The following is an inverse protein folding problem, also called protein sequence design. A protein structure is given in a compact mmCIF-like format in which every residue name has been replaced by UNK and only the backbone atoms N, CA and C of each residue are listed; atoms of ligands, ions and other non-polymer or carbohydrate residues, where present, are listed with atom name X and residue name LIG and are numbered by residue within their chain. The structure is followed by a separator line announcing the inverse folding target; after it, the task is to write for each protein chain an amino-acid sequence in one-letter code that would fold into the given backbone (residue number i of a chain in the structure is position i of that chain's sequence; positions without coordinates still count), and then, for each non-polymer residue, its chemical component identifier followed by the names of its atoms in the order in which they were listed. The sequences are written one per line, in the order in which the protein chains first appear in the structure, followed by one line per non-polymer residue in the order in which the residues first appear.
data_IF_016124870112
#
_entry.id   IF_016124870112
#
_cell.length_a   1.000
_cell.length_b   1.000
_cell.length_c   1.000
_cell.angle_alpha   90.00
_cell.angle_beta   90.00
_cell.angle_gamma   90.00
#
_symmetry.space_group_name_H-M   'P 1'
#
loop_
_entity.id
_entity.type
_entity.pdbx_description
1 polymer ?
#
# COMPACT_ATOMS: atom_id res chain seq x y z
N UNK A 1 49.93 -14.64 74.24
CA UNK A 1 48.41 -13.92 74.67
C UNK A 1 48.01 -14.19 73.23
N UNK A 2 46.79 -15.24 73.53
CA UNK A 2 45.62 -15.60 74.26
C UNK A 2 45.02 -14.33 74.51
N UNK A 3 43.62 -14.48 74.14
CA UNK A 3 42.30 -15.82 73.58
C UNK A 3 41.61 -14.99 72.48
N UNK A 4 40.73 -15.44 72.03
CA UNK A 4 39.97 -16.71 72.01
C UNK A 4 38.65 -15.53 72.90
N UNK A 5 37.53 -15.93 72.80
CA UNK A 5 36.67 -16.51 72.08
C UNK A 5 35.49 -15.91 71.68
N UNK A 6 34.42 -15.86 70.67
CA UNK A 6 33.70 -17.12 70.05
C UNK A 6 32.78 -17.21 68.33
N UNK A 7 31.98 -17.69 68.87
CA UNK A 7 31.03 -18.09 67.53
C UNK A 7 29.83 -17.20 68.05
N UNK A 8 28.92 -17.35 66.50
CA UNK A 8 27.28 -17.24 67.03
C UNK A 8 26.45 -17.22 65.60
N UNK A 9 25.67 -18.03 65.21
CA UNK A 9 25.48 -18.79 63.54
C UNK A 9 24.06 -17.75 62.69
N UNK A 10 24.58 -18.12 61.39
CA UNK A 10 23.62 -17.96 60.34
C UNK A 10 22.74 -18.25 60.61
N UNK A 11 21.90 -17.52 59.72
CA UNK A 11 20.68 -17.81 58.83
C UNK A 11 21.01 -17.30 57.49
N UNK A 12 20.08 -18.28 56.52
CA UNK A 12 20.12 -18.23 54.86
C UNK A 12 18.81 -17.85 54.14
N UNK A 13 18.09 -16.77 53.63
CA UNK A 13 16.91 -16.43 52.82
C UNK A 13 17.12 -15.77 51.50
N UNK A 14 17.60 -16.91 50.68
CA UNK A 14 17.50 -16.07 49.48
C UNK A 14 15.82 -16.34 49.24
N UNK A 15 15.27 -15.64 48.67
CA UNK A 15 14.09 -15.25 48.33
C UNK A 15 14.29 -15.96 47.19
N UNK A 16 14.22 -16.67 46.67
CA UNK A 16 13.29 -17.41 44.93
C UNK A 16 12.59 -16.71 44.31
N UNK A 17 12.08 -16.27 43.47
CA UNK A 17 10.88 -16.30 42.50
C UNK A 17 10.55 -17.56 42.83
N UNK A 18 9.00 -17.89 43.06
CA UNK A 18 8.19 -18.80 42.70
C UNK A 18 7.88 -18.85 41.10
N UNK A 19 8.19 -20.07 40.78
CA UNK A 19 7.71 -20.09 38.88
C UNK A 19 6.60 -21.68 39.45
N UNK A 20 5.60 -21.79 39.03
CA UNK A 20 4.93 -22.92 38.26
C UNK A 20 3.94 -23.47 39.40
N UNK A 21 2.63 -23.98 39.21
CA UNK A 21 2.46 -24.61 37.77
C UNK A 21 0.90 -24.13 36.66
N UNK A 22 1.00 -24.88 35.55
CA UNK A 22 -0.44 -25.05 35.07
C UNK A 22 -0.32 -26.58 34.73
N UNK A 23 -1.31 -27.35 34.96
CA UNK A 23 -1.85 -27.50 33.43
C UNK A 23 -3.39 -28.02 34.04
N UNK A 24 -3.95 -28.59 32.99
CA UNK A 24 -5.30 -29.07 32.63
C UNK A 24 -6.83 -28.13 33.26
N UNK A 25 -7.42 -27.61 32.35
CA UNK A 25 -8.43 -27.57 31.58
C UNK A 25 -8.98 -28.41 30.26
N UNK A 26 -9.64 -29.33 30.74
CA UNK A 26 -10.01 -30.40 29.04
C UNK A 26 -11.12 -29.55 28.44
N UNK A 27 -11.02 -29.27 27.22
CA UNK A 27 -11.81 -28.28 26.84
C UNK A 27 -12.18 -29.19 25.29
N UNK A 28 -13.69 -29.78 25.47
CA UNK A 28 -14.59 -30.53 24.53
C UNK A 28 -13.86 -30.47 23.14
N UNK A 29 -13.76 -31.28 22.44
CA UNK A 29 -13.62 -31.61 21.20
C UNK A 29 -14.52 -30.81 20.18
N UNK A 30 -14.17 -30.18 19.22
CA UNK A 30 -14.91 -29.37 17.95
C UNK A 30 -13.97 -30.35 17.18
N UNK A 31 -14.31 -30.73 16.31
CA UNK A 31 -13.91 -31.94 14.83
C UNK A 31 -14.29 -31.00 13.50
N UNK A 32 -13.91 -29.94 13.75
CA UNK A 32 -13.42 -29.34 12.22
C UNK A 32 -12.72 -29.78 11.35
N UNK A 33 -13.58 -30.60 10.42
CA UNK A 33 -12.96 -31.42 9.23
C UNK A 33 -12.05 -30.22 8.89
N UNK A 34 -10.40 -30.75 9.08
CA UNK A 34 -9.41 -30.12 7.86
C UNK A 34 -9.46 -30.41 6.90
N UNK A 35 -10.46 -29.89 5.62
CA UNK A 35 -10.53 -29.93 4.35
C UNK A 35 -8.92 -30.10 4.09
N UNK A 36 -8.25 -30.95 3.42
CA UNK A 36 -6.83 -30.73 2.81
C UNK A 36 -7.55 -30.52 1.77
N UNK A 37 -7.18 -28.77 1.45
CA UNK A 37 -6.94 -28.07 -0.05
C UNK A 37 -5.56 -29.10 -0.43
N UNK A 38 -5.59 -30.07 -1.02
CA UNK A 38 -4.45 -29.95 -2.14
C UNK A 38 -4.62 -29.48 -3.19
N UNK A 39 -3.90 -28.71 -3.22
CA UNK A 39 -3.05 -27.71 -3.74
C UNK A 39 -2.73 -28.57 -4.79
N UNK A 40 -3.27 -28.33 -5.84
CA UNK A 40 -3.16 -29.28 -7.35
C UNK A 40 -1.76 -28.77 -7.54
N UNK A 41 -0.62 -28.70 -7.51
CA UNK A 41 0.33 -27.82 -8.22
C UNK A 41 0.11 -27.81 -9.57
N UNK A 42 -0.69 -27.40 -10.16
CA UNK A 42 -0.96 -26.64 -11.66
C UNK A 42 0.86 -27.01 -11.96
N UNK A 43 1.16 -27.19 -13.43
CA UNK A 43 2.16 -27.52 -13.52
C UNK A 43 2.72 -25.90 -13.89
N UNK A 44 3.62 -25.58 -13.20
CA UNK A 44 4.37 -24.14 -13.32
C UNK A 44 5.01 -24.46 -14.86
N UNK A 45 4.17 -23.91 -15.78
CA UNK A 45 4.89 -23.49 -16.99
C UNK A 45 5.26 -22.38 -17.15
N UNK A 46 6.41 -22.72 -16.65
CA UNK A 46 8.03 -21.80 -16.87
C UNK A 46 7.80 -20.87 -18.31
N UNK A 47 7.62 -19.79 -18.24
CA UNK A 47 7.51 -19.22 -19.80
C UNK A 47 8.25 -19.80 -20.69
N UNK A 48 8.11 -19.43 -21.93
CA UNK A 48 9.41 -19.70 -22.52
C UNK A 48 9.79 -17.61 -22.35
N UNK A 49 10.69 -17.59 -21.62
CA UNK A 49 11.86 -16.86 -21.44
C UNK A 49 12.27 -16.44 -22.44
N UNK A 50 12.86 -15.72 -23.31
CA UNK A 50 13.43 -15.26 -24.57
C UNK A 50 14.81 -15.92 -24.45
N UNK A 51 14.55 -16.84 -25.69
CA UNK A 51 15.18 -18.28 -25.12
C UNK A 51 16.32 -18.03 -24.61
N UNK A 52 16.85 -18.98 -23.86
CA UNK A 52 18.25 -18.90 -23.31
C UNK A 52 19.62 -19.38 -23.95
N UNK A 53 19.60 -19.76 -25.36
CA UNK A 53 20.01 -20.09 -26.28
C UNK A 53 20.19 -19.09 -27.28
N UNK A 54 19.45 -18.35 -27.64
CA UNK A 54 19.04 -16.50 -28.58
C UNK A 54 20.50 -15.93 -28.28
N UNK A 55 21.52 -16.46 -28.81
CA UNK A 55 22.47 -15.92 -29.08
C UNK A 55 22.45 -14.53 -29.53
N UNK A 56 23.06 -13.20 -28.74
CA UNK A 56 23.13 -12.11 -29.39
C UNK A 56 22.67 -11.10 -28.22
N UNK A 57 23.61 -10.02 -28.55
CA UNK A 57 23.83 -8.55 -27.53
C UNK A 57 22.37 -8.37 -27.32
N UNK A 58 21.40 -8.03 -28.70
CA UNK A 58 20.05 -7.59 -28.23
C UNK A 58 19.11 -7.84 -27.21
N UNK A 59 19.33 -9.78 -27.50
CA UNK A 59 17.78 -10.46 -26.77
C UNK A 59 18.54 -10.45 -25.38
N UNK A 60 19.81 -10.44 -24.88
CA UNK A 60 20.21 -9.98 -22.84
C UNK A 60 19.42 -8.50 -23.21
N UNK A 61 19.45 -7.67 -23.75
CA UNK A 61 19.05 -6.16 -23.61
C UNK A 61 17.40 -6.03 -23.57
N UNK A 62 16.54 -6.91 -24.58
CA UNK A 62 15.66 -7.55 -23.89
C UNK A 62 14.99 -7.84 -22.39
N UNK A 63 16.13 -8.72 -22.60
CA UNK A 63 15.87 -9.49 -21.21
C UNK A 63 15.66 -8.64 -19.81
N UNK A 64 17.05 -7.92 -19.99
CA UNK A 64 17.10 -6.94 -18.82
C UNK A 64 15.95 -5.86 -19.04
N UNK A 65 15.59 -5.15 -19.62
CA UNK A 65 14.35 -4.63 -19.55
C UNK A 65 12.79 -5.05 -19.66
N UNK A 66 12.57 -6.54 -19.72
CA UNK A 66 11.59 -7.23 -19.20
C UNK A 66 11.96 -6.71 -17.34
N UNK A 67 12.95 -7.81 -17.26
CA UNK A 67 13.69 -7.22 -15.68
C UNK A 67 13.21 -6.06 -15.46
N UNK A 68 13.80 -5.22 -15.99
CA UNK A 68 13.14 -3.54 -15.25
C UNK A 68 12.24 -3.52 -15.05
N UNK A 69 11.18 -3.88 -16.61
CA UNK A 69 9.68 -3.97 -16.23
C UNK A 69 9.08 -4.25 -14.85
N UNK A 70 9.27 -5.71 -14.81
CA UNK A 70 9.23 -6.36 -13.79
C UNK A 70 9.75 -5.37 -12.45
N UNK A 71 10.77 -5.13 -12.22
CA UNK A 71 10.88 -4.09 -11.10
C UNK A 71 10.23 -2.64 -11.26
N UNK A 72 10.10 -2.29 -11.98
CA UNK A 72 9.27 -1.28 -12.46
C UNK A 72 7.51 -1.46 -11.54
N UNK A 73 6.90 -2.53 -11.63
CA UNK A 73 5.61 -2.62 -11.24
C UNK A 73 5.87 -2.99 -9.52
N UNK A 74 6.60 -3.39 -9.51
CA UNK A 74 7.18 -3.43 -8.00
C UNK A 74 7.46 -2.48 -6.71
N UNK A 75 8.08 -1.67 -7.67
CA UNK A 75 8.77 -0.12 -7.30
C UNK A 75 7.23 1.05 -7.10
N UNK A 76 6.53 0.65 -8.07
CA UNK A 76 5.34 1.17 -8.30
C UNK A 76 3.86 0.75 -7.26
N UNK A 77 4.03 -0.53 -7.24
CA UNK A 77 3.29 -0.97 -5.94
C UNK A 77 3.91 -0.36 -4.79
N UNK A 78 4.75 -0.23 -4.21
CA UNK A 78 5.69 0.08 -2.93
C UNK A 78 5.72 1.32 -2.84
N UNK A 79 5.46 2.25 -4.10
CA UNK A 79 5.51 3.68 -3.77
C UNK A 79 3.74 4.35 -3.54
N UNK A 80 2.84 3.13 -4.02
CA UNK A 80 1.59 3.29 -3.43
C UNK A 80 1.30 2.84 -1.73
N UNK A 81 2.06 1.86 -1.66
CA UNK A 81 2.01 1.70 -0.27
C UNK A 81 2.60 2.57 0.79
N UNK A 82 3.41 2.93 0.12
CA UNK A 82 4.60 4.32 0.48
C UNK A 82 3.53 5.89 1.03
N UNK A 83 3.02 6.08 -0.22
CA UNK A 83 2.08 7.14 -0.22
C UNK A 83 0.67 7.20 0.53
N UNK A 84 -0.11 5.67 0.86
CA UNK A 84 -0.62 5.49 1.61
C UNK A 84 -0.54 5.65 3.12
N UNK A 85 0.81 4.79 3.64
CA UNK A 85 1.19 5.32 4.89
C UNK A 85 1.45 6.74 5.58
N UNK A 86 2.07 7.45 4.56
CA UNK A 86 2.20 8.90 4.61
C UNK A 86 0.78 9.15 5.06
N UNK A 87 0.21 9.47 4.07
CA UNK A 87 -1.09 9.89 4.27
C UNK A 87 -1.71 9.81 5.67
N UNK A 88 -1.49 8.14 6.46
CA UNK A 88 -2.22 7.96 7.26
C UNK A 88 -1.50 8.35 8.54
N UNK A 89 -0.02 8.53 8.80
CA UNK A 89 0.45 9.25 9.31
C UNK A 89 0.22 10.53 9.84
N UNK A 90 0.30 11.62 8.21
CA UNK A 90 -0.34 12.86 8.80
C UNK A 90 -1.91 12.85 9.44
N UNK A 91 -2.53 11.90 9.16
CA UNK A 91 -4.06 11.95 9.12
C UNK A 91 -4.55 11.75 10.93
N UNK A 92 -3.14 10.81 11.50
CA UNK A 92 -2.88 10.73 13.02
C UNK A 92 -2.10 12.10 14.01
N UNK A 93 -1.16 12.17 13.09
CA UNK A 93 -0.60 13.37 13.44
C UNK A 93 -1.58 14.37 13.94
N UNK A 94 -2.53 14.56 12.68
CA UNK A 94 -3.43 15.96 12.92
C UNK A 94 -4.51 15.13 14.00
N UNK A 95 -4.82 13.63 13.92
CA UNK A 95 -5.67 13.54 15.25
C UNK A 95 -5.42 14.00 16.91
N UNK A 96 -3.76 13.84 16.67
CA UNK A 96 -3.24 13.63 17.72
C UNK A 96 -3.18 14.89 18.66
N UNK A 97 -3.06 15.64 17.29
CA UNK A 97 -3.12 17.52 17.84
C UNK A 97 -4.31 17.80 18.31
N UNK A 98 -5.57 17.33 17.68
CA UNK A 98 -6.68 17.68 18.17
C UNK A 98 -6.79 17.37 19.38
N UNK A 99 -6.68 15.84 19.48
CA UNK A 99 -6.79 15.52 21.16
C UNK A 99 -5.98 15.48 22.40
N UNK A 100 -4.62 16.01 22.18
CA UNK A 100 -4.14 17.01 22.91
C UNK A 100 -4.45 18.55 22.87
N UNK A 101 -5.27 19.11 22.30
CA UNK A 101 -6.14 20.54 22.68
C UNK A 101 -6.75 20.13 23.42
N UNK A 102 -8.11 18.95 23.44
CA UNK A 102 -9.18 18.54 24.23
C UNK A 102 -8.96 18.36 25.34
N UNK A 103 -7.66 17.43 25.28
CA UNK A 103 -6.98 17.30 27.15
C UNK A 103 -6.75 18.15 28.05
N UNK A 104 -6.12 19.66 27.12
CA UNK A 104 -6.00 20.56 27.81
C UNK A 104 -6.91 21.46 28.28
N UNK A 105 -8.04 21.34 27.45
CA UNK A 105 -9.65 22.22 27.95
C UNK A 105 -9.96 21.57 29.74
N UNK A 106 -10.42 20.45 29.08
CA UNK A 106 -10.71 19.08 30.13
C UNK A 106 -9.32 19.22 31.24
N UNK A 107 -7.94 19.24 31.13
CA UNK A 107 -7.82 19.40 32.27
C UNK A 107 -7.46 21.75 33.20
N UNK A 108 -7.44 22.41 31.99
CA UNK A 108 -8.19 23.57 32.73
C UNK A 108 -9.46 23.70 33.55
N UNK A 109 -10.25 22.94 32.88
CA UNK A 109 -12.07 23.14 33.64
C UNK A 109 -11.69 21.92 34.83
N UNK A 110 -10.81 21.34 34.71
CA UNK A 110 -10.25 20.64 36.22
C UNK A 110 -9.66 21.37 37.29
N UNK A 111 -8.72 22.31 36.18
CA UNK A 111 -7.69 22.93 37.51
C UNK A 111 -8.46 24.08 38.21
N UNK A 112 -9.45 24.72 37.37
CA UNK A 112 -10.23 26.01 37.94
C UNK A 112 -10.87 25.54 38.58
N UNK A 113 -11.49 24.04 39.05
CA UNK A 113 -12.07 23.74 40.18
C UNK A 113 -11.35 23.43 41.22
N UNK A 114 -10.27 22.60 40.84
CA UNK A 114 -9.13 22.69 41.89
C UNK A 114 -8.53 23.88 42.95
N UNK A 115 -8.43 25.09 41.78
CA UNK A 115 -8.44 26.25 42.32
C UNK A 115 -9.47 26.62 43.13
N UNK A 116 -10.70 26.94 42.73
CA UNK A 116 -11.87 27.31 43.78
C UNK A 116 -12.22 26.62 45.19
N UNK A 117 -11.92 24.79 45.11
CA UNK A 117 -11.98 24.25 46.57
C UNK A 117 -10.58 24.94 47.23
N UNK A 118 -9.40 25.21 47.11
CA UNK A 118 -8.40 25.40 47.83
C UNK A 118 -8.53 26.88 48.25
N UNK A 119 -8.49 27.85 47.11
CA UNK A 119 -9.24 29.40 47.78
C UNK A 119 -10.42 29.39 48.51
N UNK A 120 -11.06 28.55 48.73
CA UNK A 120 -12.20 28.38 49.97
C UNK A 120 -11.89 27.96 51.48
N UNK A 121 -10.60 27.98 51.21
CA UNK A 121 -9.75 27.21 52.90
C UNK A 121 -9.82 26.44 53.44
N UNK A 122 -10.37 24.79 52.52
CA UNK A 122 -10.25 23.56 52.79
C UNK A 122 -11.20 23.10 54.13
N UNK A 123 -12.31 23.98 54.00
CA UNK A 123 -13.59 23.22 55.22
C UNK A 123 -14.37 22.52 53.75
N UNK A 124 -15.10 21.42 53.87
CA UNK A 124 -15.18 20.99 53.04
C UNK A 124 -16.78 21.11 52.76
N UNK A 125 -16.94 20.78 51.91
CA UNK A 125 -18.37 21.18 51.34
C UNK A 125 -19.72 20.55 51.99
N UNK A 126 -19.45 19.44 52.29
CA UNK A 126 -20.21 18.02 53.49
C UNK A 126 -20.11 18.66 54.69
N UNK A 127 -19.08 19.18 55.24
CA UNK A 127 -18.72 20.16 56.29
C UNK A 127 -19.93 21.29 56.37
N UNK A 128 -19.81 22.34 55.55
CA UNK A 128 -20.60 23.35 55.38
C UNK A 128 -21.98 22.95 55.37
N UNK A 129 -22.52 22.06 54.62
CA UNK A 129 -24.03 21.76 54.52
C UNK A 129 -24.06 20.64 55.66
N UNK A 130 -23.06 19.96 56.57
CA UNK A 130 -23.50 19.47 58.09
C UNK A 130 -23.86 20.72 58.97
N UNK A 131 -23.36 21.76 58.54
CA UNK A 131 -23.69 22.94 59.47
C UNK A 131 -24.58 24.22 58.90
N UNK A 132 -25.26 24.04 58.34
CA UNK A 132 -26.88 24.46 57.67
C UNK A 132 -27.86 24.00 58.81
N UNK A 133 -28.31 25.40 59.58
CA UNK A 133 -29.58 25.48 60.41
C UNK A 133 -30.76 25.21 59.49
N UNK A 134 -31.08 25.43 58.59
CA UNK A 134 -32.29 25.52 57.49
C UNK A 134 -32.51 24.31 56.37
N UNK A 135 -33.63 23.16 57.06
CA UNK A 135 -33.79 22.32 55.61
C UNK A 135 -33.93 22.75 54.62
N UNK A 136 -34.24 23.57 53.98
CA UNK A 136 -34.88 24.08 52.80
C UNK A 136 -33.46 24.17 52.09
N UNK A 137 -32.46 25.23 52.87
CA UNK A 137 -31.45 25.67 52.10
C UNK A 137 -30.53 24.64 51.95
N UNK A 138 -30.60 23.46 53.19
CA UNK A 138 -29.67 22.67 53.19
C UNK A 138 -30.36 21.70 51.73
N UNK A 139 -30.98 21.46 51.18
CA UNK A 139 -31.70 19.96 50.27
C UNK A 139 -31.68 20.97 48.84
N UNK A 140 -31.38 22.74 48.67
CA UNK A 140 -31.09 23.40 47.40
C UNK A 140 -29.39 23.22 47.35
N UNK A 141 -28.53 22.95 48.49
CA UNK A 141 -26.93 23.05 48.08
C UNK A 141 -26.77 21.61 47.84
N UNK A 142 -26.76 20.58 48.66
CA UNK A 142 -26.92 19.44 48.04
C UNK A 142 -27.46 19.00 46.95
N UNK A 143 -28.36 19.72 46.62
CA UNK A 143 -29.00 19.15 44.77
C UNK A 143 -28.04 19.61 44.02
N UNK A 144 -27.29 21.41 44.75
CA UNK A 144 -26.16 21.63 44.04
C UNK A 144 -24.63 21.01 43.68
N UNK A 145 -24.87 20.73 44.90
CA UNK A 145 -23.33 19.93 45.03
C UNK A 145 -23.37 18.55 44.29
N UNK A 146 -24.55 17.56 44.43
CA UNK A 146 -24.38 16.96 43.68
C UNK A 146 -24.30 16.54 41.96
N UNK A 147 -25.19 17.80 41.23
CA UNK A 147 -25.27 18.10 39.86
C UNK A 147 -23.80 18.67 39.67
N UNK A 148 -23.09 19.06 40.43
CA UNK A 148 -21.31 19.76 40.24
C UNK A 148 -20.61 17.95 40.07
N UNK A 149 -20.43 17.25 41.69
CA UNK A 149 -19.85 16.30 41.93
C UNK A 149 -20.01 15.44 40.11
N UNK A 150 -21.08 15.04 40.15
CA UNK A 150 -21.75 14.63 38.67
C UNK A 150 -21.12 14.88 37.37
N UNK A 151 -20.80 15.84 37.60
CA UNK A 151 -20.48 17.09 36.02
C UNK A 151 -18.80 16.33 36.60
N UNK A 152 -18.34 16.65 36.97
CA UNK A 152 -16.46 16.47 37.57
C UNK A 152 -16.93 15.15 37.44
N UNK A 153 -17.27 13.91 37.63
CA UNK A 153 -16.92 12.26 37.92
C UNK A 153 -17.12 12.16 36.38
N UNK A 154 -17.76 13.19 35.31
CA UNK A 154 -17.78 13.30 34.24
C UNK A 154 -16.49 13.55 33.06
N UNK A 155 -16.43 14.46 33.79
CA UNK A 155 -14.96 15.54 33.44
C UNK A 155 -13.67 14.47 33.22
N UNK A 156 -13.84 14.05 34.49
CA UNK A 156 -12.12 13.05 35.13
C UNK A 156 -12.49 11.84 33.82
N UNK A 157 -13.74 11.27 34.10
CA UNK A 157 -13.91 10.08 33.29
C UNK A 157 -13.18 10.13 32.10
N UNK A 158 -14.33 11.34 31.51
CA UNK A 158 -13.65 11.67 30.11
C UNK A 158 -12.40 12.27 29.30
N UNK A 159 -11.68 12.92 30.47
CA UNK A 159 -10.07 13.63 30.75
C UNK A 159 -9.13 11.57 30.75
N UNK A 160 -9.62 11.10 31.42
CA UNK A 160 -8.85 9.62 31.64
C UNK A 160 -9.25 8.77 30.22
N UNK A 161 -10.33 8.60 29.44
CA UNK A 161 -11.09 7.97 28.65
C UNK A 161 -10.12 8.57 27.33
N UNK A 162 -9.61 9.87 26.95
CA UNK A 162 -9.52 10.53 26.05
C UNK A 162 -7.63 10.10 26.48
N UNK A 163 -7.00 10.30 27.17
CA UNK A 163 -5.42 9.93 27.91
C UNK A 163 -5.06 8.70 27.39
N UNK A 164 -6.07 7.70 27.38
CA UNK A 164 -5.48 6.06 27.14
C UNK A 164 -5.93 6.15 25.58
N UNK A 165 -6.98 6.76 25.03
CA UNK A 165 -6.73 6.80 23.40
C UNK A 165 -5.80 7.69 22.55
N UNK A 166 -5.36 8.98 23.30
CA UNK A 166 -3.91 9.43 22.63
C UNK A 166 -2.91 8.73 22.85
N UNK A 167 -2.96 7.80 23.67
CA UNK A 167 -1.33 6.91 24.20
C UNK A 167 -1.35 5.54 23.10
N UNK A 168 -2.92 4.82 22.90
CA UNK A 168 -2.98 3.92 21.71
C UNK A 168 -2.65 4.87 20.09
N UNK A 169 -2.97 5.83 19.95
CA UNK A 169 -2.68 6.46 18.85
C UNK A 169 -1.76 7.02 18.55
N UNK A 170 -0.90 7.06 19.29
CA UNK A 170 0.75 7.64 19.15
C UNK A 170 1.21 6.08 19.26
N UNK A 171 1.06 5.00 19.74
CA UNK A 171 1.60 4.01 19.75
C UNK A 171 1.32 3.44 18.08
N UNK A 172 -0.31 3.30 17.51
CA UNK A 172 -0.49 3.34 16.19
C UNK A 172 0.41 4.16 15.09
N UNK A 173 0.59 5.90 15.44
CA UNK A 173 1.51 6.40 14.64
C UNK A 173 2.93 6.20 14.64
N UNK A 174 3.39 5.67 16.06
CA UNK A 174 4.70 4.66 16.11
C UNK A 174 5.08 3.92 15.02
N UNK A 175 4.29 2.79 15.27
CA UNK A 175 4.05 1.64 14.17
C UNK A 175 4.31 2.25 12.73
N UNK A 176 3.55 2.82 12.19
CA UNK A 176 3.32 3.41 10.94
C UNK A 176 4.46 4.18 10.15
N UNK A 177 4.62 4.91 11.23
CA UNK A 177 6.17 5.62 10.87
C UNK A 177 7.32 4.80 10.55
N UNK A 178 7.15 3.28 11.51
CA UNK A 178 8.39 2.65 11.34
C UNK A 178 7.96 1.53 9.76
N UNK A 179 6.74 1.07 9.73
CA UNK A 179 5.97 0.83 8.43
C UNK A 179 6.69 1.56 7.04
N UNK A 180 6.83 2.76 7.23
CA UNK A 180 6.85 3.93 6.34
C UNK A 180 7.96 4.03 6.23
N UNK A 181 9.21 4.21 6.84
CA UNK A 181 10.27 3.73 6.93
C UNK A 181 10.85 2.57 6.12
N UNK A 182 10.61 1.57 6.24
CA UNK A 182 10.79 0.18 6.38
C UNK A 182 10.40 0.62 4.52
N UNK A 183 8.80 0.71 4.11
CA UNK A 183 8.73 0.64 2.97
C UNK A 183 9.52 2.06 2.07
N UNK A 184 9.69 2.81 2.61
CA UNK A 184 10.77 3.73 1.67
C UNK A 184 12.10 3.63 1.24
N UNK A 185 12.48 2.28 2.57
CA UNK A 185 13.80 1.66 1.78
C UNK A 185 13.91 1.02 0.99
N UNK A 186 12.98 -0.78 0.96
CA UNK A 186 12.65 -0.97 -0.08
C UNK A 186 12.37 -0.11 -1.37
N UNK A 187 11.53 0.75 -1.59
CA UNK A 187 11.86 1.96 -2.56
C UNK A 187 12.91 2.03 -3.24
N UNK A 188 13.70 2.34 -2.12
CA UNK A 188 15.23 3.00 -3.11
C UNK A 188 15.69 1.55 -3.32
N UNK A 189 15.55 0.06 -2.86
CA UNK A 189 16.64 -0.92 -3.61
C UNK A 189 15.31 -1.13 -4.64
N UNK A 190 14.22 -0.80 -4.86
CA UNK A 190 13.69 -1.02 -5.97
C UNK A 190 14.15 -0.55 -7.16
N UNK A 191 14.15 1.22 -6.69
CA UNK A 191 15.02 1.86 -7.56
C UNK A 191 16.31 1.67 -8.06
N UNK A 192 16.94 1.10 -7.52
CA UNK A 192 18.45 0.87 -7.64
C UNK A 192 18.51 -0.17 -8.49
N UNK A 193 17.60 -1.58 -8.34
CA UNK A 193 17.47 -2.60 -9.14
C UNK A 193 17.19 -2.16 -10.71
N UNK A 194 16.32 -1.21 -10.57
CA UNK A 194 15.56 -0.56 -11.94
C UNK A 194 17.21 -0.30 -12.89
N UNK A 195 17.60 0.87 -12.35
CA UNK A 195 18.72 1.71 -12.63
C UNK A 195 19.77 0.76 -12.82
N UNK A 196 20.18 -0.16 -12.00
CA UNK A 196 21.34 -1.27 -12.43
C UNK A 196 21.20 -2.07 -13.49
N UNK A 197 19.57 -2.44 -13.90
CA UNK A 197 19.22 -3.42 -14.87
C UNK A 197 19.39 -2.61 -16.29
N UNK A 198 19.06 -1.22 -15.91
CA UNK A 198 18.86 0.07 -17.15
C UNK A 198 20.49 0.00 -17.38
N UNK A 199 21.54 0.38 -16.56
CA UNK A 199 22.22 0.59 -16.79
C UNK A 199 23.63 -1.13 -17.77
N UNK A 200 22.99 -1.89 -17.32
CA UNK A 200 24.06 -3.24 -17.84
C UNK A 200 23.04 -3.13 -19.19
N UNK A 201 22.11 -2.87 -19.37
CA UNK A 201 21.85 -2.91 -20.62
C UNK A 201 22.61 -1.86 -21.71
N UNK A 202 22.28 -0.71 -21.16
CA UNK A 202 23.09 0.20 -22.14
C UNK A 202 24.62 0.20 -22.50
N UNK A 203 25.24 -0.56 -21.37
CA UNK A 203 26.61 -1.26 -21.43
C UNK A 203 26.98 -1.77 -22.56
N UNK A 204 25.50 -3.09 -22.45
CA UNK A 204 25.38 -4.06 -23.90
C UNK A 204 25.49 -3.43 -25.06
N UNK A 205 24.33 -2.04 -25.02
CA UNK A 205 23.95 -1.65 -25.93
C UNK A 205 25.18 -0.79 -26.91
N UNK A 206 26.25 -0.43 -25.66
CA UNK A 206 27.59 -0.22 -26.32
C UNK A 206 29.10 -0.43 -26.60
N UNK A 207 28.32 -2.21 -26.55
CA UNK A 207 29.19 -3.00 -27.47
C UNK A 207 29.10 -3.27 -28.63
N UNK A 208 27.82 -3.12 -28.97
CA UNK A 208 27.18 -3.39 -30.47
C UNK A 208 28.08 -2.62 -31.20
N UNK A 209 28.40 -2.96 -32.32
CA UNK A 209 29.03 -2.52 -33.91
C UNK A 209 28.10 -1.06 -34.30
N UNK A 210 28.26 -0.31 -35.47
CA UNK A 210 27.58 0.73 -35.99
C UNK A 210 26.65 -0.23 -36.88
N UNK A 211 26.69 -1.12 -37.46
CA UNK A 211 25.37 -1.81 -38.37
C UNK A 211 24.59 -2.36 -37.43
N UNK A 212 24.99 -2.97 -36.15
CA UNK A 212 23.89 -3.72 -35.18
C UNK A 212 22.79 -2.66 -34.41
N UNK A 213 23.56 -1.27 -34.19
CA UNK A 213 22.40 -0.28 -33.78
C UNK A 213 21.91 0.30 -34.98
N UNK A 214 22.29 0.34 -35.89
CA UNK A 214 21.56 0.57 -36.88
C UNK A 214 20.50 -0.30 -37.26
N UNK A 215 20.45 -1.67 -36.97
CA UNK A 215 19.35 -2.20 -37.32
C UNK A 215 18.39 -2.36 -36.33
N UNK A 216 18.85 -2.35 -35.01
CA UNK A 216 18.06 -2.29 -33.92
C UNK A 216 17.23 -0.76 -33.94
N UNK A 217 17.74 0.19 -34.32
CA UNK A 217 17.04 1.13 -34.45
C UNK A 217 16.08 1.51 -35.67
N UNK A 218 16.61 0.46 -36.76
CA UNK A 218 15.80 0.64 -37.92
C UNK A 218 14.20 -0.70 -37.34
N UNK A 219 14.55 -1.53 -36.59
CA UNK A 219 13.63 -2.16 -35.85
C UNK A 219 12.33 -1.72 -35.46
N UNK A 220 12.98 -0.88 -34.09
CA UNK A 220 11.83 0.52 -33.50
C UNK A 220 11.11 1.48 -34.56
N UNK A 221 11.79 1.68 -35.68
CA UNK A 221 11.09 2.38 -36.43
C UNK A 221 10.44 1.94 -37.43
N UNK A 222 10.99 0.23 -37.60
CA UNK A 222 9.73 -0.43 -38.62
C UNK A 222 8.47 -0.54 -37.84
N UNK A 223 8.94 -0.98 -36.60
CA UNK A 223 7.46 -1.46 -35.44
C UNK A 223 6.40 -0.04 -35.39
N UNK A 224 6.94 1.12 -34.87
CA UNK A 224 7.03 2.44 -34.95
C UNK A 224 6.12 2.97 -36.22
N UNK A 225 6.37 2.15 -37.16
CA UNK A 225 5.68 2.35 -38.74
C UNK A 225 4.52 1.33 -38.74
N UNK A 226 4.97 -0.04 -38.40
CA UNK A 226 3.73 -0.59 -38.48
C UNK A 226 2.62 -0.21 -37.36
N UNK A 227 2.74 0.39 -36.52
CA UNK A 227 1.73 0.93 -35.46
C UNK A 227 0.84 2.16 -35.87
N UNK A 228 1.17 3.20 -36.95
CA UNK A 228 0.55 3.83 -37.91
C UNK A 228 0.01 3.10 -39.08
N UNK A 229 0.29 2.02 -39.44
CA UNK A 229 -0.36 1.28 -40.85
C UNK A 229 -1.62 -0.04 -39.87
N UNK A 230 -1.46 -0.44 -38.12
CA UNK A 230 -2.04 -1.23 -38.01
C UNK A 230 -3.75 -1.27 -38.04
N UNK A 231 -4.05 -2.44 -38.85
CA UNK A 231 -5.66 -3.01 -38.93
C UNK A 231 -6.47 -3.28 -37.49
N UNK A 232 -7.18 -1.89 -37.33
CA UNK A 232 -8.34 -2.83 -36.02
C UNK A 232 -9.09 -3.06 -35.83
N UNK A 233 -9.66 -3.59 -37.45
CA UNK A 233 -11.07 -3.76 -37.44
C UNK A 233 -12.28 -2.76 -37.27
N UNK A 234 -13.78 -3.13 -37.59
CA UNK A 234 -14.53 -2.57 -36.79
C UNK A 234 -15.53 -3.09 -35.89
N UNK A 235 -14.91 -3.24 -35.32
CA UNK A 235 -15.18 -4.41 -33.71
C UNK A 235 -15.53 -2.54 -32.55
N UNK A 236 -16.77 -2.42 -32.23
CA UNK A 236 -17.22 -2.07 -31.32
C UNK A 236 -16.99 -2.48 -29.87
N UNK A 237 -16.47 -1.15 -28.92
CA UNK A 237 -15.74 -1.73 -27.22
C UNK A 237 -17.44 -1.76 -26.74
N UNK A 238 -16.89 -2.80 -25.89
CA UNK A 238 -17.83 -3.46 -24.86
C UNK A 238 -18.74 -2.24 -23.68
N UNK A 239 -17.87 -1.49 -23.68
CA UNK A 239 -18.74 -0.22 -22.62
C UNK A 239 -18.01 0.86 -22.80
N UNK A 240 -19.06 2.15 -22.46
CA UNK A 240 -18.71 3.43 -23.21
C UNK A 240 -17.36 3.98 -22.21
N UNK A 241 -17.29 3.70 -20.77
CA UNK A 241 -15.72 4.39 -20.42
C UNK A 241 -14.57 3.55 -20.64
N UNK A 242 -15.23 2.42 -21.42
CA UNK A 242 -13.55 1.32 -21.87
C UNK A 242 -13.69 2.12 -23.26
N UNK A 243 -14.34 2.72 -24.11
CA UNK A 243 -14.28 3.08 -25.38
C UNK A 243 -13.45 4.64 -24.84
N UNK A 244 -13.87 5.35 -23.79
CA UNK A 244 -13.53 6.90 -23.78
C UNK A 244 -11.79 6.74 -23.51
N UNK A 245 -11.59 5.71 -22.14
CA UNK A 245 -10.07 4.81 -21.95
C UNK A 245 -9.41 4.79 -22.97
N UNK A 246 -9.82 3.89 -23.76
CA UNK A 246 -9.21 3.90 -25.09
C UNK A 246 -8.87 4.65 -26.45
N UNK A 247 -9.67 5.68 -26.61
CA UNK A 247 -9.37 6.75 -27.19
C UNK A 247 -8.68 7.67 -26.17
N UNK A 248 -8.54 8.12 -25.22
CA UNK A 248 -7.58 8.77 -24.36
C UNK A 248 -6.16 8.14 -24.47
N UNK A 249 -6.05 6.15 -24.35
CA UNK A 249 -4.84 6.39 -24.90
C UNK A 249 -4.25 6.30 -26.05
N UNK A 250 -5.19 6.08 -27.16
CA UNK A 250 -4.86 6.72 -28.80
C UNK A 250 -3.96 8.06 -29.00
N UNK A 251 -4.83 8.78 -27.93
CA UNK A 251 -4.21 10.32 -28.19
C UNK A 251 -2.50 10.53 -27.68
N UNK A 252 -2.29 9.30 -27.25
CA UNK A 252 -1.09 8.81 -26.67
C UNK A 252 0.02 8.31 -27.63
N UNK A 253 -0.36 8.16 -28.64
CA UNK A 253 0.72 7.17 -29.23
C UNK A 253 2.08 7.88 -29.74
N UNK A 254 2.91 7.36 -29.88
CA UNK A 254 4.57 8.09 -29.86
C UNK A 254 4.69 8.76 -28.63
N UNK A 255 4.46 8.69 -27.67
CA UNK A 255 4.38 9.55 -26.38
C UNK A 255 5.72 8.10 -25.67
N UNK A 256 7.20 8.82 -25.43
CA UNK A 256 7.88 7.50 -25.43
C UNK A 256 7.74 6.94 -24.05
N UNK A 257 8.45 5.80 -23.85
CA UNK A 257 8.62 4.91 -22.56
C UNK A 257 9.21 5.69 -21.56
N UNK A 258 8.53 5.74 -20.10
CA UNK A 258 9.29 5.84 -18.74
C UNK A 258 9.23 5.47 -17.32
N UNK A 259 9.85 4.34 -17.34
CA UNK A 259 9.39 3.64 -16.05
C UNK A 259 9.17 4.99 -14.87
N UNK A 260 7.67 4.40 -14.21
CA UNK A 260 7.27 4.39 -12.94
C UNK A 260 6.62 6.24 -13.89
N UNK A 261 6.23 6.44 -14.71
CA UNK A 261 5.45 7.11 -15.63
C UNK A 261 4.25 7.26 -16.54
N UNK A 262 2.70 8.43 -15.49
CA UNK A 262 2.07 7.75 -15.77
C UNK A 262 1.29 9.03 -16.41
N UNK A 263 1.60 9.75 -17.55
CA UNK A 263 1.21 10.74 -18.54
C UNK A 263 1.62 11.96 -17.88
N UNK A 264 0.99 13.05 -18.77
CA UNK A 264 0.35 12.84 -19.56
C UNK A 264 1.43 12.92 -21.46
N UNK A 265 3.00 12.87 -20.73
CA UNK A 265 3.79 13.14 -22.01
C UNK A 265 5.07 11.61 -22.11
N UNK A 266 4.76 10.65 -21.38
CA UNK A 266 5.33 9.56 -21.42
C UNK A 266 4.78 8.88 -19.94
N UNK A 267 5.05 7.31 -20.45
CA UNK A 267 3.95 6.24 -19.79
C UNK A 267 4.78 5.34 -19.50
N UNK A 268 5.11 4.55 -18.65
CA UNK A 268 5.15 2.93 -18.16
C UNK A 268 3.62 2.31 -18.94
N UNK A 269 4.02 1.14 -19.26
CA UNK A 269 2.57 -0.06 -19.57
C UNK A 269 1.56 0.58 -18.60
N UNK A 270 1.49 0.05 -17.31
CA UNK A 270 0.65 0.45 -16.58
C UNK A 270 0.01 1.71 -15.60
N UNK A 271 1.07 3.05 -16.20
CA UNK A 271 0.79 3.94 -16.34
C UNK A 271 -0.12 4.80 -17.13
N UNK A 272 -0.12 4.31 -18.41
CA UNK A 272 -1.25 4.51 -19.81
C UNK A 272 -2.31 4.25 -19.14
N UNK A 273 -2.51 2.94 -19.00
CA UNK A 273 -3.71 1.88 -18.84
C UNK A 273 -4.53 2.83 -17.33
N UNK A 274 -3.40 3.35 -16.85
CA UNK A 274 -4.32 4.54 -15.30
C UNK A 274 -4.44 5.65 -15.79
N UNK A 275 -3.68 6.70 -16.34
CA UNK A 275 -3.92 7.37 -16.90
C UNK A 275 -5.33 7.54 -18.03
N UNK A 276 -5.47 6.74 -18.76
CA UNK A 276 -6.28 6.50 -19.95
C UNK A 276 -7.85 6.37 -19.50
N UNK A 277 -7.91 5.82 -18.34
CA UNK A 277 -8.88 5.25 -17.08
C UNK A 277 -9.15 6.69 -16.54
N UNK A 278 -8.50 7.38 -16.15
CA UNK A 278 -9.07 8.71 -15.28
C UNK A 278 -9.21 9.96 -15.55
N UNK A 279 -9.36 9.18 -17.79
CA UNK A 279 -9.88 10.46 -18.28
C UNK A 279 -11.12 10.26 -18.76
N UNK A 280 -11.55 8.33 -18.28
CA UNK A 280 -12.94 8.26 -18.74
C UNK A 280 -13.82 8.13 -17.08
N UNK A 281 -13.25 8.98 -16.01
CA UNK A 281 -13.15 8.91 -14.57
C UNK A 281 -13.40 8.24 -13.82
N UNK A 282 -12.35 7.07 -14.45
CA UNK A 282 -12.12 5.47 -13.58
C UNK A 282 -10.61 5.90 -12.91
N UNK A 283 -10.28 5.41 -11.60
CA UNK A 283 -9.36 5.26 -10.89
C UNK A 283 -8.49 4.25 -10.72
N UNK A 284 -7.89 3.92 -11.62
CA UNK A 284 -7.37 2.19 -11.55
C UNK A 284 -5.89 2.50 -10.37
N UNK A 285 -5.73 1.35 -10.03
CA UNK A 285 -4.57 0.70 -9.20
C UNK A 285 -3.32 1.32 -9.94
N UNK A 286 -2.44 1.48 -9.56
CA UNK A 286 -1.38 1.53 -10.35
C UNK A 286 0.03 0.57 -11.21
N UNK A 287 -0.41 -0.65 -11.00
CA UNK A 287 0.35 -1.54 -11.26
C UNK A 287 -0.67 -2.31 -11.70
N UNK A 288 0.58 -3.22 -12.86
CA UNK A 288 -0.71 -4.25 -14.17
C UNK A 288 -0.87 -5.54 -13.00
N UNK A 289 -0.63 -5.83 -12.18
CA UNK A 289 -1.17 -7.17 -11.12
C UNK A 289 -2.16 -6.40 -10.56
N UNK A 290 -2.47 -5.36 -9.85
CA UNK A 290 -3.29 -4.88 -9.37
C UNK A 290 -4.48 -4.60 -10.11
N UNK A 291 -3.83 -4.31 -11.60
CA UNK A 291 -4.71 -3.58 -12.79
C UNK A 291 -5.96 -5.02 -13.06
N UNK A 292 -4.97 -6.61 -13.04
CA UNK A 292 -4.94 -7.24 -13.55
C UNK A 292 -6.83 -8.18 -12.40
N UNK A 293 -7.13 -7.36 -11.34
CA UNK A 293 -8.03 -7.25 -11.25
C UNK A 293 -9.66 -6.95 -10.38
N UNK A 294 -9.10 -5.75 -11.09
CA UNK A 294 -10.42 -4.99 -11.07
C UNK A 294 -11.81 -4.71 -11.60
N UNK A 295 -11.68 -5.58 -13.05
CA UNK A 295 -13.14 -5.78 -13.58
C UNK A 295 -13.00 -7.56 -14.08
N UNK A 296 -14.23 -7.33 -15.53
CA UNK A 296 -14.55 -9.04 -15.99
C UNK A 296 -13.26 -9.32 -16.19
N UNK A 297 -12.99 -10.87 -15.63
CA UNK A 297 -11.97 -11.36 -16.33
C UNK A 297 -12.42 -11.96 -18.00
N UNK A 298 -12.01 -11.92 -18.89
CA UNK A 298 -12.18 -12.50 -20.41
C UNK A 298 -10.47 -13.37 -20.34
N UNK A 299 -10.89 -14.64 -20.63
CA UNK A 299 -10.25 -15.92 -20.30
C UNK A 299 -9.80 -15.98 -22.32
N UNK A 300 -10.42 -15.71 -23.08
CA UNK A 300 -10.40 -16.00 -24.53
C UNK A 300 -9.80 -15.14 -25.26
N UNK A 301 -9.02 -14.88 -26.00
CA UNK A 301 -8.35 -13.43 -27.39
C UNK A 301 -10.19 -13.05 -27.70
N UNK A 302 -10.70 -13.90 -28.67
CA UNK A 302 -11.80 -13.48 -29.40
C UNK A 302 -13.01 -13.01 -28.63
N UNK A 303 -13.08 -13.12 -27.34
CA UNK A 303 -14.16 -12.62 -26.46
C UNK A 303 -13.45 -11.17 -25.88
N UNK A 304 -12.48 -10.74 -26.10
CA UNK A 304 -11.61 -9.25 -26.03
C UNK A 304 -12.87 -8.18 -27.13
N UNK A 305 -12.85 -6.99 -26.59
CA UNK A 305 -13.71 -6.08 -27.53
C UNK A 305 -12.51 -5.02 -27.07
N UNK A 306 -12.43 -3.68 -28.55
CA UNK A 306 -11.71 -2.38 -28.03
C UNK A 306 -11.61 -1.87 -26.45
N UNK A 307 -10.68 -1.28 -26.24
CA UNK A 307 -10.41 -0.72 -24.89
C UNK A 307 -11.10 -1.78 -23.41
N UNK A 308 -11.23 -2.74 -23.45
CA UNK A 308 -10.87 -4.41 -22.62
C UNK A 308 -9.01 -4.07 -22.41
N UNK A 309 -8.40 -3.99 -20.53
CA UNK A 309 -7.22 -4.79 -20.83
C UNK A 309 -6.84 -6.19 -21.06
N UNK A 310 -5.73 -5.94 -21.42
CA UNK A 310 -4.81 -7.18 -21.43
C UNK A 310 -3.81 -7.59 -20.86
N UNK A 311 -3.70 -8.26 -20.15
CA UNK A 311 -2.70 -8.85 -18.86
C UNK A 311 -1.89 -9.79 -19.60
N UNK A 312 -0.67 -9.35 -19.94
CA UNK A 312 0.37 -10.09 -20.23
C UNK A 312 1.68 -10.49 -19.52
N UNK A 313 2.35 -11.45 -19.51
CA UNK A 313 3.43 -12.23 -19.14
C UNK A 313 3.15 -13.06 -17.91
N UNK A 314 3.73 -13.85 -17.55
CA UNK A 314 3.37 -15.03 -16.48
C UNK A 314 3.42 -14.22 -15.05
N UNK A 315 4.14 -13.30 -14.80
CA UNK A 315 4.34 -12.74 -14.01
C UNK A 315 3.02 -11.68 -13.73
N UNK A 316 2.14 -11.39 -14.72
CA UNK A 316 1.68 -10.46 -14.57
C UNK A 316 1.85 -8.77 -15.48
N UNK A 317 3.44 -8.45 -15.50
CA UNK A 317 3.96 -7.70 -15.81
C UNK A 317 3.75 -5.96 -16.10
N UNK A 318 3.23 -6.72 -17.59
CA UNK A 318 2.84 -6.08 -18.86
C UNK A 318 1.20 -5.89 -18.57
N UNK A 319 0.65 -4.88 -19.41
CA UNK A 319 -0.41 -4.33 -19.58
C UNK A 319 -0.62 -3.45 -20.49
N UNK A 320 -1.94 -3.60 -21.36
CA UNK A 320 -2.07 -2.39 -22.19
C UNK A 320 -3.60 -2.82 -22.47
N UNK A 321 -4.08 -1.93 -23.91
CA UNK A 321 -5.76 -2.08 -24.62
C UNK A 321 -5.76 -2.80 -25.22
N UNK A 322 -6.45 -4.08 -25.41
CA UNK A 322 -6.66 -4.24 -26.46
C UNK A 322 -7.43 -3.21 -27.64
N UNK A 323 -7.16 -3.19 -29.18
CA UNK A 323 -7.10 -2.30 -29.94
C UNK A 323 -8.50 -2.97 -31.03
N UNK A 324 -8.61 -4.40 -31.07
CA UNK A 324 -9.13 -4.61 -32.12
C UNK A 324 -8.14 -5.70 -32.91
N UNK A 325 -8.63 -6.46 -33.81
CA UNK A 325 -8.09 -7.62 -34.40
C UNK A 325 -6.66 -7.73 -34.55
N UNK A 326 -6.64 -8.44 -33.02
CA UNK A 326 -5.45 -8.85 -32.19
C UNK A 326 -3.84 -8.03 -32.30
N UNK A 327 -4.64 -6.89 -32.29
CA UNK A 327 -3.94 -5.82 -31.64
C UNK A 327 -4.19 -5.41 -30.24
N UNK A 328 -2.85 -4.83 -29.58
CA UNK A 328 -2.72 -3.94 -28.41
C UNK A 328 -1.88 -2.87 -28.71
N UNK A 329 -2.68 -1.67 -27.95
CA UNK A 329 -2.03 -0.43 -27.71
C UNK A 329 -1.32 -0.89 -26.01
N UNK A 330 0.03 -0.17 -26.27
CA UNK A 330 0.66 -0.27 -25.07
C UNK A 330 1.70 0.69 -25.09
N UNK A 331 3.12 0.95 -23.66
CA UNK A 331 3.86 1.37 -23.67
C UNK A 331 4.98 0.47 -23.50
N UNK A 332 5.13 -0.50 -24.73
CA UNK A 332 6.01 -1.79 -24.48
C UNK A 332 7.43 -1.82 -23.61
N UNK A 333 8.44 -1.19 -23.73
CA UNK A 333 9.74 -1.37 -22.97
C UNK A 333 10.42 0.15 -23.14
N UNK A 334 11.35 0.06 -22.41
CA UNK A 334 12.74 1.08 -22.28
C UNK A 334 12.91 1.43 -23.67
N UNK A 335 13.01 2.83 -24.09
CA UNK A 335 14.03 2.74 -25.57
C UNK A 335 12.82 3.27 -26.83
N UNK A 336 11.66 2.14 -26.56
CA UNK A 336 10.38 2.41 -27.27
C UNK A 336 9.04 3.43 -26.96
N UNK A 337 8.15 3.39 -27.74
CA UNK A 337 7.39 4.46 -27.81
C UNK A 337 5.97 3.49 -27.32
N UNK A 338 4.69 4.13 -27.23
CA UNK A 338 3.47 4.01 -27.07
C UNK A 338 3.07 3.55 -28.39
N UNK A 339 2.22 2.50 -28.82
CA UNK A 339 2.28 1.94 -30.24
C UNK A 339 1.21 0.66 -30.36
N UNK A 340 0.47 0.83 -31.08
CA UNK A 340 -0.05 -0.61 -31.61
C UNK A 340 1.26 -1.49 -32.05
N UNK A 341 0.36 -2.99 -31.41
CA UNK A 341 1.52 -3.82 -32.08
C UNK A 341 0.66 -5.31 -31.94
N UNK A 342 1.01 -6.02 -32.43
CA UNK A 342 0.36 -7.71 -32.94
C UNK A 342 0.43 -8.28 -31.65
N UNK A 343 -0.50 -8.73 -31.02
CA UNK A 343 0.06 -9.46 -29.75
C UNK A 343 0.39 -11.16 -30.32
N UNK A 344 0.15 -11.58 -31.47
CA UNK A 344 0.79 -12.86 -31.68
C UNK A 344 2.55 -12.62 -32.17
N UNK A 345 2.99 -11.37 -32.06
CA UNK A 345 4.18 -11.27 -32.33
C UNK A 345 5.16 -10.55 -31.45
N UNK A 346 4.52 -9.70 -30.63
CA UNK A 346 4.92 -9.25 -29.58
C UNK A 346 5.64 -9.70 -28.47
N UNK A 347 6.21 -11.14 -28.53
CA UNK A 347 6.95 -11.86 -27.49
C UNK A 347 6.55 -11.62 -26.39
N UNK A 348 5.29 -11.28 -25.99
CA UNK A 348 4.40 -11.60 -24.79
C UNK A 348 3.29 -12.25 -24.40
N UNK A 349 3.57 -13.31 -23.68
CA UNK A 349 2.30 -14.38 -23.60
C UNK A 349 1.06 -13.51 -23.23
N UNK A 350 0.03 -13.87 -23.55
CA UNK A 350 -1.37 -13.51 -23.41
C UNK A 350 -2.00 -14.04 -21.95
N UNK A 351 -2.18 -13.44 -21.10
CA UNK A 351 -2.88 -14.36 -19.68
C UNK A 351 -4.13 -14.11 -19.64
N UNK A 352 -4.64 -13.18 -19.57
CA UNK A 352 -6.31 -12.71 -19.90
C UNK A 352 -6.66 -11.33 -19.91
N UNK A 353 -7.98 -11.15 -20.24
CA UNK A 353 -8.15 -9.78 -20.50
C UNK A 353 -9.37 -9.38 -19.30
N UNK A 354 -9.60 -7.84 -19.11
CA UNK A 354 -10.10 -7.62 -17.88
C UNK A 354 -11.22 -6.00 -18.54
N UNK A 355 -12.17 -6.83 -18.84
CA UNK A 355 -13.88 -5.86 -19.14
C UNK A 355 -13.64 -4.75 -17.88
N UNK A 356 -13.98 -3.35 -18.46
CA UNK A 356 -14.00 -2.50 -16.82
C UNK A 356 -15.20 -1.86 -17.49
N UNK A 357 -16.45 -1.89 -16.57
CA UNK A 357 -17.91 -1.37 -17.07
C UNK A 357 -18.02 0.44 -16.72
#
# INVERSE_FOLDING_TARGET
MASETEKGPADVSSHRRPKQPNPAYTGILTATAAAAVAVSAAPASADPLPDPNKKGVQAQVDRLYEEATQATEKYNGTKEKANKLQQQVDDMQDAAARQQGDLNDLRAQLGLLAAAQYRDGGIDPALQLALSTDPDTYLEKASALDRISARHSGTLRQFLAQQRALQQHRTEATQKLTDLRETRTELADHKKAIQGKLAKAQQLLNTLTAEERAEAAAEEQRASRASVRADLGNQASASQRGAAAFQAAQSRVGMPYVWGADGPNSFDCSGLTSWAFRQAGISLPRTSQQQANVGTRINNLGDLRPGDLIIMRSDLSHVGFYAGNGQILHSPKPGAQVRYEAIATSGMPFMWGVRIG
#
